data_IF_100421425275
#
_entry.id   IF_100421425275
#
_cell.length_a   1.000
_cell.length_b   1.000
_cell.length_c   1.000
_cell.angle_alpha   90.00
_cell.angle_beta   90.00
_cell.angle_gamma   90.00
#
_symmetry.space_group_name_H-M   'P 1'
#
loop_
_entity.id
_entity.type
_entity.pdbx_description
1 polymer ?
#
# COMPACT_ATOMS: atom_id res chain seq x y z
N UNK A 1 -28.15 0.08 38.28
CA UNK A 1 -26.39 1.07 38.38
C UNK A 1 -25.88 1.30 39.85
N UNK A 2 -24.54 0.69 39.63
CA UNK A 2 -23.74 0.56 40.75
C UNK A 2 -23.70 1.87 41.61
N UNK A 3 -23.53 2.00 43.01
CA UNK A 3 -23.72 3.17 43.84
C UNK A 3 -22.19 3.19 43.62
N UNK A 4 -22.01 4.84 43.82
CA UNK A 4 -20.85 5.98 43.75
C UNK A 4 -20.62 5.84 45.32
N UNK A 5 -19.23 5.75 45.60
CA UNK A 5 -18.53 5.68 46.65
C UNK A 5 -19.15 7.02 47.97
N UNK A 6 -19.36 8.09 47.56
CA UNK A 6 -20.33 8.91 47.42
C UNK A 6 -21.85 8.46 48.50
N UNK A 7 -22.44 7.75 47.47
CA UNK A 7 -23.85 7.32 47.74
C UNK A 7 -23.46 5.72 48.76
N UNK A 8 -22.30 5.43 48.66
CA UNK A 8 -21.97 3.83 49.64
C UNK A 8 -21.69 4.40 51.18
N UNK A 9 -21.25 6.00 51.34
CA UNK A 9 -20.90 6.55 52.45
C UNK A 9 -22.34 7.07 53.40
N UNK A 10 -23.10 7.68 52.63
CA UNK A 10 -24.65 8.10 52.51
C UNK A 10 -25.30 7.17 53.56
N UNK A 11 -25.19 6.34 53.03
CA UNK A 11 -26.33 4.63 53.98
C UNK A 11 -25.67 3.91 54.88
N UNK A 12 -24.16 4.38 55.57
CA UNK A 12 -23.52 3.94 56.30
C UNK A 12 -24.38 3.98 57.52
N UNK A 13 -24.25 2.80 58.66
CA UNK A 13 -25.06 3.21 60.14
C UNK A 13 -24.06 4.17 60.70
N UNK A 14 -24.80 5.13 60.91
CA UNK A 14 -24.09 6.74 61.59
C UNK A 14 -24.35 6.40 63.68
N UNK A 15 -23.21 6.10 64.23
CA UNK A 15 -23.25 6.30 65.29
C UNK A 15 -23.68 7.62 66.24
N UNK A 16 -23.85 7.77 66.97
CA UNK A 16 -24.60 8.99 67.57
C UNK A 16 -23.26 8.76 69.12
N UNK A 17 -22.82 9.67 69.19
CA UNK A 17 -21.81 9.65 70.72
C UNK A 17 -22.03 10.88 70.95
N UNK A 18 -22.64 11.05 72.38
CA UNK A 18 -23.11 11.93 73.32
C UNK A 18 -21.68 12.96 73.61
N UNK A 19 -21.64 14.42 73.66
CA UNK A 19 -20.20 14.76 74.13
C UNK A 19 -20.92 16.29 74.79
N UNK A 20 -19.82 16.70 75.44
CA UNK A 20 -20.63 17.69 76.67
C UNK A 20 -20.73 18.89 75.99
N UNK A 21 -20.10 19.12 74.69
CA UNK A 21 -20.42 20.66 73.93
C UNK A 21 -21.38 19.89 72.72
N UNK A 22 -22.03 19.18 72.54
CA UNK A 22 -23.11 18.75 71.76
C UNK A 22 -22.82 17.07 70.91
N UNK A 23 -24.17 16.90 70.37
CA UNK A 23 -23.67 15.30 69.53
C UNK A 23 -23.06 15.70 68.44
N UNK A 24 -22.03 14.27 68.33
CA UNK A 24 -21.35 14.17 66.67
C UNK A 24 -21.78 13.17 66.17
N UNK A 25 -21.61 12.87 64.65
CA UNK A 25 -22.07 11.93 64.24
C UNK A 25 -20.71 10.64 63.75
N UNK A 26 -20.89 9.93 63.50
CA UNK A 26 -19.19 8.97 63.61
C UNK A 26 -20.26 7.71 62.36
N UNK A 27 -19.18 7.56 61.48
CA UNK A 27 -19.62 6.61 60.82
C UNK A 27 -18.87 5.77 61.58
N UNK A 28 -19.10 4.18 61.96
CA UNK A 28 -18.70 2.92 62.24
C UNK A 28 -17.05 2.40 61.71
N UNK A 29 -16.50 2.37 61.97
CA UNK A 29 -14.85 2.25 61.36
C UNK A 29 -14.39 0.98 60.74
N UNK A 30 -15.31 0.26 60.89
CA UNK A 30 -15.53 -0.96 60.33
C UNK A 30 -15.95 -0.53 59.22
N UNK A 31 -17.12 -0.43 58.46
CA UNK A 31 -17.39 -0.44 57.17
C UNK A 31 -16.41 0.93 56.35
N UNK A 32 -16.22 2.12 57.12
CA UNK A 32 -15.46 2.41 56.20
C UNK A 32 -14.14 2.24 55.64
N UNK A 33 -13.13 0.98 56.74
CA UNK A 33 -12.62 0.06 56.00
C UNK A 33 -12.74 -0.95 55.52
N UNK A 34 -13.97 -1.13 55.47
CA UNK A 34 -14.68 -2.09 53.95
C UNK A 34 -14.78 -1.74 52.97
N UNK A 35 -15.40 -0.16 52.82
CA UNK A 35 -15.58 0.65 52.07
C UNK A 35 -14.25 1.18 51.02
N UNK A 36 -13.39 1.22 51.67
CA UNK A 36 -11.49 2.34 51.41
C UNK A 36 -11.10 0.50 50.90
N UNK A 37 -11.27 -0.94 51.16
CA UNK A 37 -10.49 -1.70 51.21
C UNK A 37 -11.33 -2.35 48.84
N UNK A 38 -13.11 -2.10 49.32
CA UNK A 38 -13.14 -2.24 47.93
C UNK A 38 -13.07 -1.62 47.02
N UNK A 39 -12.57 0.22 47.69
CA UNK A 39 -12.40 0.75 46.69
C UNK A 39 -10.61 0.88 45.88
N UNK A 40 -9.76 0.42 47.12
CA UNK A 40 -8.40 0.01 46.48
C UNK A 40 -8.37 -1.41 45.35
N UNK A 41 -9.67 -2.53 45.55
CA UNK A 41 -9.46 -3.31 45.27
C UNK A 41 -10.09 -2.97 43.07
N UNK A 42 -11.02 -2.38 43.50
CA UNK A 42 -11.48 -1.56 42.25
C UNK A 42 -10.55 -0.65 41.54
N UNK A 43 -9.51 -0.04 42.46
CA UNK A 43 -8.02 0.85 41.63
C UNK A 43 -7.97 -0.12 40.93
N UNK A 44 -6.99 -1.24 41.62
CA UNK A 44 -6.30 -2.08 40.72
C UNK A 44 -6.42 -2.93 40.13
N UNK A 45 -7.82 -3.12 39.50
CA UNK A 45 -8.48 -3.95 38.62
C UNK A 45 -8.46 -2.78 37.52
N UNK A 46 -8.43 -1.68 37.27
CA UNK A 46 -8.77 -0.57 36.77
C UNK A 46 -7.10 -0.30 36.31
N UNK A 47 -6.20 -0.38 37.07
CA UNK A 47 -4.73 0.23 36.89
C UNK A 47 -4.40 -1.32 36.04
N UNK A 48 -4.66 -2.54 36.39
CA UNK A 48 -3.95 -3.70 35.83
C UNK A 48 -4.94 -3.09 34.35
N UNK A 49 -6.53 -3.36 34.09
CA UNK A 49 -7.03 -3.29 32.63
C UNK A 49 -6.35 -2.58 32.04
N UNK A 50 -5.79 -0.63 32.46
CA UNK A 50 -5.17 0.20 31.43
C UNK A 50 -4.13 -0.08 31.24
N UNK A 51 -3.32 -0.63 32.00
CA UNK A 51 -1.68 -1.59 32.22
C UNK A 51 -1.80 -2.64 30.68
N UNK A 52 -2.30 -3.55 30.50
CA UNK A 52 -3.13 -4.39 29.79
C UNK A 52 -3.30 -3.27 28.04
N UNK A 53 -4.14 -2.60 28.54
CA UNK A 53 -4.53 -1.98 27.42
C UNK A 53 -3.61 -1.30 26.52
N UNK A 54 -2.46 -0.34 27.78
CA UNK A 54 -1.36 0.04 26.84
C UNK A 54 -0.47 -0.67 25.89
N UNK A 55 -0.38 -1.82 27.30
CA UNK A 55 0.76 -3.80 26.19
C UNK A 55 0.15 -3.59 24.87
N UNK A 56 -1.25 -3.16 24.79
CA UNK A 56 -1.68 -4.27 23.62
C UNK A 56 -1.39 -2.68 22.47
N UNK A 57 -1.56 -1.38 22.86
CA UNK A 57 -1.48 -0.25 21.97
C UNK A 57 -0.46 -0.58 21.33
N UNK A 58 1.00 -0.80 22.54
CA UNK A 58 2.40 -0.55 22.22
C UNK A 58 2.31 -1.58 20.93
N UNK A 59 1.98 -2.78 20.80
CA UNK A 59 1.91 -4.01 20.28
C UNK A 59 1.60 -3.53 18.57
N UNK A 60 0.23 -2.81 18.40
CA UNK A 60 -0.19 -2.71 17.36
C UNK A 60 0.35 -1.55 16.93
N UNK A 61 0.89 -0.69 17.48
CA UNK A 61 1.64 0.69 16.98
C UNK A 61 2.84 0.05 16.34
N UNK A 62 4.22 -0.87 17.00
CA UNK A 62 4.79 -1.36 16.71
C UNK A 62 4.47 -2.62 14.98
N UNK A 63 3.71 -3.00 15.24
CA UNK A 63 2.81 -3.76 13.90
C UNK A 63 2.57 -2.71 13.05
N UNK A 64 1.78 -1.53 12.95
CA UNK A 64 1.36 -0.65 11.92
C UNK A 64 2.67 -0.32 11.69
N UNK A 65 3.69 0.41 12.62
CA UNK A 65 5.04 0.81 11.36
C UNK A 65 6.12 0.31 10.85
N UNK A 66 5.92 -1.76 11.30
CA UNK A 66 5.93 -2.71 10.46
C UNK A 66 5.84 -2.57 8.93
N UNK A 67 4.02 -2.67 9.29
CA UNK A 67 3.63 -2.78 7.73
C UNK A 67 3.80 -1.98 6.87
N UNK A 68 3.74 -0.07 7.62
CA UNK A 68 3.97 0.64 6.95
C UNK A 68 5.51 0.56 6.01
N UNK A 69 6.50 0.32 6.92
CA UNK A 69 7.94 0.13 6.32
C UNK A 69 7.95 -0.90 4.93
N UNK A 70 7.28 -2.04 5.55
CA UNK A 70 7.17 -3.09 3.85
C UNK A 70 6.48 -2.42 2.84
N UNK A 71 5.20 -1.83 3.23
CA UNK A 71 5.12 -1.21 2.00
C UNK A 71 5.04 -0.04 1.54
N UNK A 72 5.80 0.67 2.03
CA UNK A 72 6.78 1.84 1.37
C UNK A 72 8.14 0.83 0.56
N UNK A 73 8.52 -0.52 0.90
CA UNK A 73 9.60 -1.32 0.54
C UNK A 73 8.91 -1.68 -0.50
N UNK A 74 7.60 -2.32 -0.87
CA UNK A 74 7.02 -2.74 -2.08
C UNK A 74 6.54 -1.58 -3.00
N UNK A 75 6.20 -0.30 -2.37
CA UNK A 75 5.91 0.71 -3.79
C UNK A 75 7.14 1.04 -3.65
N UNK A 76 8.38 1.29 -3.30
CA UNK A 76 9.63 1.03 -4.16
C UNK A 76 9.68 0.33 -5.24
N UNK A 77 9.66 -0.72 -4.78
CA UNK A 77 9.85 -1.81 -6.02
C UNK A 77 9.08 -1.81 -7.40
N UNK A 78 7.51 -1.46 -7.20
CA UNK A 78 6.75 -1.25 -8.07
C UNK A 78 7.43 -0.11 -8.85
N UNK A 79 7.61 1.32 -8.41
CA UNK A 79 8.27 2.10 -9.16
C UNK A 79 9.67 2.07 -10.06
N UNK A 80 10.67 1.01 -9.31
CA UNK A 80 12.04 0.55 -10.30
C UNK A 80 11.92 -0.75 -11.08
N UNK A 81 10.08 -0.74 -11.42
CA UNK A 81 9.82 -1.53 -12.96
C UNK A 81 10.60 -0.59 -14.20
N UNK A 82 11.24 -1.19 -14.93
CA UNK A 82 12.02 -0.32 -15.80
C UNK A 82 10.66 -0.38 -16.84
N UNK A 83 10.92 0.61 -17.87
CA UNK A 83 10.01 1.22 -18.30
C UNK A 83 10.28 0.38 -19.67
N UNK A 84 9.49 -0.58 -20.48
CA UNK A 84 9.93 -1.32 -21.91
C UNK A 84 10.24 0.08 -22.49
N UNK A 85 10.90 -0.55 -23.78
CA UNK A 85 12.01 0.43 -24.82
C UNK A 85 11.43 0.36 -26.01
N UNK A 86 10.67 1.04 -26.80
CA UNK A 86 10.27 0.81 -28.08
C UNK A 86 10.42 1.82 -28.97
N UNK A 87 10.70 1.82 -30.42
CA UNK A 87 10.60 2.46 -31.67
C UNK A 87 10.14 3.39 -31.31
N UNK A 88 10.93 4.19 -32.21
CA UNK A 88 10.26 5.80 -32.33
C UNK A 88 9.28 5.89 -33.44
N UNK A 89 8.94 4.88 -34.17
CA UNK A 89 7.62 4.66 -35.18
C UNK A 89 6.36 4.12 -33.98
N UNK A 90 6.56 3.47 -33.43
CA UNK A 90 6.17 2.46 -32.28
C UNK A 90 5.17 3.54 -31.36
N UNK A 91 6.57 4.34 -30.78
CA UNK A 91 6.29 5.84 -30.01
C UNK A 91 5.21 6.64 -30.90
N UNK A 92 5.17 7.03 -31.65
CA UNK A 92 4.39 7.80 -32.51
C UNK A 92 2.86 7.13 -32.67
N UNK A 93 2.79 5.53 -33.06
CA UNK A 93 1.85 5.05 -32.79
C UNK A 93 0.88 4.95 -31.85
N UNK A 94 1.51 4.78 -30.80
CA UNK A 94 1.12 4.60 -29.09
C UNK A 94 0.50 6.36 -29.02
N UNK A 95 1.31 7.45 -29.52
CA UNK A 95 0.25 8.81 -29.00
C UNK A 95 -1.11 8.84 -29.90
N UNK A 96 -0.75 8.37 -31.51
CA UNK A 96 -1.64 8.15 -31.84
C UNK A 96 -2.87 7.64 -31.47
N UNK A 97 -3.11 6.75 -31.34
CA UNK A 97 -4.11 5.95 -30.85
C UNK A 97 -4.54 6.34 -29.16
N UNK A 98 -3.88 6.84 -28.49
CA UNK A 98 -4.20 7.92 -27.34
C UNK A 98 -5.15 9.31 -27.95
N UNK A 99 -4.39 9.60 -29.00
CA UNK A 99 -4.89 11.13 -29.29
C UNK A 99 -6.68 10.95 -29.65
N UNK A 100 -6.92 9.59 -30.41
CA UNK A 100 -8.37 9.07 -31.10
C UNK A 100 -9.04 8.86 -30.11
N UNK A 101 -8.52 8.92 -28.40
CA UNK A 101 -9.43 8.42 -27.37
C UNK A 101 -9.92 6.87 -27.98
N UNK A 102 -9.07 6.11 -28.49
CA UNK A 102 -8.99 5.12 -28.67
C UNK A 102 -8.69 3.50 -27.75
N UNK A 103 -9.22 2.64 -27.11
CA UNK A 103 -8.93 1.73 -26.03
C UNK A 103 -7.67 1.31 -27.06
N UNK A 104 -6.68 -0.32 -25.86
CA UNK A 104 -5.70 -0.84 -26.37
C UNK A 104 -6.02 -1.43 -27.29
N UNK A 105 -7.18 -2.31 -27.85
CA UNK A 105 -7.56 -2.83 -29.48
C UNK A 105 -6.99 -2.41 -30.25
N UNK A 106 -7.10 -0.73 -30.43
CA UNK A 106 -6.52 -0.10 -31.45
C UNK A 106 -4.94 -0.15 -31.73
N UNK A 107 -4.40 -0.33 -30.69
CA UNK A 107 -2.91 -0.54 -31.28
C UNK A 107 -2.63 -1.36 -31.55
N UNK A 108 -3.81 -2.61 -31.88
CA UNK A 108 -3.26 -3.96 -32.28
C UNK A 108 -4.20 -4.34 -33.65
N UNK A 109 -5.08 -3.65 -33.58
CA UNK A 109 -6.41 -4.01 -34.88
C UNK A 109 -7.04 -2.90 -35.81
N UNK A 110 -6.46 -1.58 -35.37
CA UNK A 110 -6.95 -0.43 -36.04
C UNK A 110 -6.26 -0.29 -37.46
N UNK A 111 -7.19 -0.34 -38.87
CA UNK A 111 -6.73 -0.26 -40.23
C UNK A 111 -5.61 1.23 -40.49
N UNK A 112 -5.62 1.84 -39.84
CA UNK A 112 -4.86 2.89 -40.17
C UNK A 112 -3.37 2.43 -39.12
N UNK A 113 -3.16 1.79 -39.03
CA UNK A 113 -1.85 1.01 -38.60
C UNK A 113 -0.95 1.17 -39.43
N UNK A 114 0.24 1.95 -39.38
CA UNK A 114 1.20 1.77 -40.28
C UNK A 114 1.99 0.37 -40.38
N UNK A 115 2.83 0.69 -41.72
CA UNK A 115 2.96 -0.51 -42.21
C UNK A 115 3.96 -1.24 -41.04
N UNK A 116 5.32 -0.02 -41.08
CA UNK A 116 6.41 -0.88 -40.39
C UNK A 116 5.91 -1.20 -38.59
N UNK A 117 4.72 -0.54 -38.22
CA UNK A 117 4.19 -0.92 -37.05
C UNK A 117 3.65 -2.46 -37.53
N UNK A 118 3.35 -2.68 -37.99
CA UNK A 118 2.04 -4.18 -38.16
C UNK A 118 3.44 -4.73 -38.48
N UNK A 119 4.54 -4.55 -39.45
CA UNK A 119 5.60 -5.28 -39.22
C UNK A 119 6.18 -5.86 -37.93
N UNK A 120 6.12 -4.81 -37.18
CA UNK A 120 6.88 -4.81 -35.73
C UNK A 120 6.50 -5.66 -34.98
N UNK A 121 5.24 -5.55 -34.87
CA UNK A 121 4.19 -6.23 -33.65
C UNK A 121 4.45 -8.05 -34.13
N UNK A 122 3.99 -8.48 -35.44
CA UNK A 122 3.43 -9.26 -36.19
C UNK A 122 4.48 -10.30 -36.66
N UNK A 123 5.58 -9.79 -37.28
CA UNK A 123 6.72 -10.63 -38.08
C UNK A 123 7.62 -11.53 -37.23
N UNK A 124 7.55 -10.93 -35.84
CA UNK A 124 8.63 -11.94 -35.29
C UNK A 124 7.61 -13.20 -34.88
N UNK A 125 9.06 -14.20 -34.40
CA UNK A 125 8.51 -15.47 -34.22
C UNK A 125 7.36 -15.97 -32.72
N UNK A 126 7.36 -14.69 -31.97
CA UNK A 126 6.97 -14.75 -30.47
C UNK A 126 6.03 -13.40 -30.59
N UNK A 127 5.28 -12.98 -29.17
CA UNK A 127 4.53 -12.48 -29.14
C UNK A 127 5.30 -11.15 -28.28
N UNK A 128 6.31 -11.12 -28.31
CA UNK A 128 7.23 -10.19 -26.68
C UNK A 128 6.53 -8.82 -27.45
N UNK A 129 7.00 -8.79 -28.62
CA UNK A 129 6.40 -7.30 -29.33
C UNK A 129 5.23 -6.42 -28.95
N UNK A 130 4.22 -7.58 -28.73
CA UNK A 130 2.83 -7.13 -28.52
C UNK A 130 2.59 -6.85 -26.95
N UNK A 131 3.53 -7.67 -26.08
CA UNK A 131 3.43 -7.55 -24.54
C UNK A 131 4.20 -6.07 -24.30
N UNK A 132 5.39 -6.04 -24.97
CA UNK A 132 5.78 -4.44 -25.19
C UNK A 132 4.96 -3.21 -25.43
N UNK A 133 4.40 -3.22 -26.59
CA UNK A 133 3.38 -2.00 -26.77
C UNK A 133 2.36 -2.00 -25.86
N UNK A 134 2.08 -3.23 -25.66
CA UNK A 134 0.54 -2.83 -23.93
C UNK A 134 1.08 -2.68 -22.85
N UNK A 135 2.68 -3.32 -22.44
CA UNK A 135 3.45 -1.95 -21.73
C UNK A 135 3.53 -0.79 -21.34
N UNK A 136 4.10 -0.64 -23.03
CA UNK A 136 4.59 0.59 -23.14
C UNK A 136 3.15 1.72 -22.96
N UNK A 137 2.00 1.30 -23.18
CA UNK A 137 0.47 1.75 -23.56
C UNK A 137 0.22 1.73 -22.00
N UNK A 138 0.07 1.02 -21.02
CA UNK A 138 0.11 1.12 -19.38
C UNK A 138 1.00 1.48 -18.19
N UNK A 139 2.15 1.43 -18.70
CA UNK A 139 3.33 2.18 -17.79
C UNK A 139 3.82 2.86 -18.07
N UNK A 140 3.69 3.05 -19.40
CA UNK A 140 4.72 4.17 -19.94
C UNK A 140 5.82 3.68 -20.89
N UNK A 141 6.58 4.56 -21.24
CA UNK A 141 7.77 3.84 -22.29
C UNK A 141 8.78 4.69 -22.39
N UNK A 142 9.92 4.21 -23.27
CA UNK A 142 11.41 4.97 -23.56
C UNK A 142 11.67 4.63 -24.65
N UNK A 143 12.42 5.99 -25.94
CA UNK A 143 12.48 5.56 -26.96
C UNK A 143 13.82 5.11 -27.10
N UNK A 144 13.99 4.20 -28.40
CA UNK A 144 15.38 3.14 -28.38
C UNK A 144 16.20 4.58 -28.76
N UNK A 145 17.67 4.73 -29.08
CA UNK A 145 18.57 5.17 -29.26
C UNK A 145 19.56 4.94 -30.06
N UNK A 146 19.90 3.46 -30.02
CA UNK A 146 21.01 2.88 -30.66
C UNK A 146 20.91 1.58 -31.50
N UNK A 147 19.89 2.25 -32.61
CA UNK A 147 19.43 0.67 -33.60
C UNK A 147 20.92 -0.17 -34.70
N UNK A 148 21.02 -0.91 -34.35
CA UNK A 148 22.23 -1.78 -34.78
C UNK A 148 21.89 -2.24 -36.25
N UNK A 149 22.33 -1.56 -37.31
CA UNK A 149 22.27 -1.87 -38.90
C UNK A 149 23.44 -2.45 -38.98
N UNK A 150 23.89 -2.91 -39.94
CA UNK A 150 23.14 -4.13 -40.51
C UNK A 150 22.91 -5.32 -39.48
N UNK A 151 21.47 -5.92 -40.02
CA UNK A 151 21.36 -7.14 -38.34
C UNK A 151 22.61 -7.80 -38.48
N UNK A 152 23.40 -8.14 -37.32
CA UNK A 152 24.36 -9.28 -37.14
C UNK A 152 24.15 -10.91 -37.10
N UNK A 153 22.24 -11.22 -37.66
CA UNK A 153 21.99 -12.15 -37.76
C UNK A 153 21.79 -13.02 -39.04
N UNK A 154 21.27 -12.46 -39.98
CA UNK A 154 21.14 -12.12 -41.35
C UNK A 154 22.05 -10.79 -42.00
N UNK A 155 22.31 -10.37 -42.04
CA UNK A 155 23.08 -8.93 -42.72
C UNK A 155 22.11 -7.94 -43.14
N UNK A 156 20.54 -7.76 -42.87
CA UNK A 156 19.80 -6.43 -43.88
C UNK A 156 20.12 -5.57 -43.12
N UNK A 157 20.11 -4.41 -43.68
CA UNK A 157 20.65 -3.39 -43.75
C UNK A 157 19.78 -2.31 -43.36
N UNK A 158 18.89 -2.47 -43.81
CA UNK A 158 17.74 -0.72 -43.25
C UNK A 158 16.58 -1.64 -41.99
N UNK A 159 17.81 -1.43 -41.00
CA UNK A 159 17.20 -1.85 -39.58
C UNK A 159 16.66 -1.26 -38.73
N UNK A 160 15.38 -0.71 -38.22
CA UNK A 160 14.46 0.42 -38.15
C UNK A 160 13.99 0.60 -36.33
N UNK A 161 14.70 -0.76 -35.81
CA UNK A 161 14.17 -1.19 -34.91
C UNK A 161 15.94 -1.86 -33.69
N UNK A 162 15.94 -2.35 -32.60
CA UNK A 162 16.35 -2.87 -31.70
C UNK A 162 16.13 -4.38 -32.31
N UNK A 163 14.97 -4.64 -33.16
CA UNK A 163 14.84 -5.58 -33.71
C UNK A 163 14.82 -5.95 -35.12
N UNK A 164 15.44 -7.14 -36.05
CA UNK A 164 15.33 -6.76 -37.47
C UNK A 164 13.99 -7.41 -37.71
N UNK A 165 13.62 -7.14 -38.61
CA UNK A 165 12.07 -7.06 -39.51
C UNK A 165 12.46 -8.80 -40.21
N UNK A 166 13.29 -8.84 -40.82
CA UNK A 166 13.45 -10.46 -41.49
C UNK A 166 13.86 -11.70 -40.23
N UNK A 167 14.85 -11.39 -39.63
CA UNK A 167 15.32 -12.77 -38.80
C UNK A 167 14.22 -12.77 -37.52
N UNK A 168 13.44 -11.49 -37.35
CA UNK A 168 12.81 -11.40 -35.89
C UNK A 168 13.66 -11.82 -34.35
N UNK A 169 14.84 -11.52 -34.71
CA UNK A 169 15.94 -11.24 -33.42
C UNK A 169 16.08 -9.86 -32.86
N UNK A 170 16.26 -9.88 -31.74
CA UNK A 170 16.97 -8.78 -30.88
C UNK A 170 17.96 -8.48 -31.82
N UNK A 171 18.79 -7.59 -32.03
CA UNK A 171 19.80 -6.92 -32.37
C UNK A 171 20.53 -6.50 -31.49
N UNK A 172 21.22 -7.06 -30.58
CA UNK A 172 22.47 -6.63 -29.69
C UNK A 172 23.61 -6.75 -29.99
N UNK A 173 24.77 -6.19 -29.63
CA UNK A 173 25.81 -6.60 -29.94
C UNK A 173 26.48 -7.22 -28.62
N UNK A 174 26.33 -9.01 -28.36
CA UNK A 174 27.62 -9.28 -27.01
C UNK A 174 28.70 -8.57 -27.26
#
# INVERSE_FOLDING_TARGET
MDKTFKQKLEILPIKNIEHPVGNTKYYAAVHVKSLISQADEEFQELLDKYSNLNDNYEKEVIRSSKLESQIIGLKSQLQQQALPVVPEFVAEWIVCVKEKNNNALALLDDDNMPDDVNEWLFFQRNDDNINLILRAWLDGYTVEKNIVSPCPVCGYENVKSNFCSICGRKNDYE
#
